data_IF_073468985348
#
_entry.id   IF_073468985348
#
_cell.length_a   1.000
_cell.length_b   1.000
_cell.length_c   1.000
_cell.angle_alpha   90.00
_cell.angle_beta   90.00
_cell.angle_gamma   90.00
#
_symmetry.space_group_name_H-M   'P 1'
#
loop_
_entity.id
_entity.type
_entity.pdbx_description
1 polymer ?
#
# COMPACT_ATOMS: atom_id res chain seq x y z
N UNK A 1 -18.26 -2.49 12.17
CA UNK A 1 -17.35 -1.58 12.02
C UNK A 1 -16.88 -0.77 10.71
N UNK A 2 -17.63 0.18 10.12
CA UNK A 2 -16.87 0.95 9.26
C UNK A 2 -15.45 1.37 8.89
N UNK A 3 -15.01 0.21 8.00
CA UNK A 3 -13.49 0.33 7.67
C UNK A 3 -13.62 1.52 7.04
N UNK A 4 -12.78 2.13 7.51
CA UNK A 4 -12.76 3.96 7.29
C UNK A 4 -11.90 3.89 5.99
N UNK A 5 -12.13 3.98 4.85
CA UNK A 5 -11.70 4.32 3.57
C UNK A 5 -10.92 5.54 3.45
N UNK A 6 -9.57 4.55 2.77
CA UNK A 6 -8.69 6.21 2.37
C UNK A 6 -9.15 6.70 1.00
N UNK A 7 -8.95 8.32 1.16
CA UNK A 7 -9.53 9.24 -0.20
C UNK A 7 -9.03 8.81 -1.51
N UNK A 8 -7.75 7.79 -1.15
CA UNK A 8 -7.22 6.84 -2.43
C UNK A 8 -6.75 5.97 -2.39
N UNK A 9 -6.75 4.27 -3.05
CA UNK A 9 -5.89 3.15 -2.60
C UNK A 9 -4.18 3.25 -2.62
N UNK A 10 -3.58 2.79 -1.90
CA UNK A 10 -1.81 2.32 -2.10
C UNK A 10 -1.58 0.84 -2.19
N UNK A 11 -1.04 0.74 -3.40
CA UNK A 11 -1.15 -0.70 -3.72
C UNK A 11 0.75 -0.91 -3.44
N UNK A 12 0.80 -2.17 -3.48
CA UNK A 12 1.62 -2.93 -2.34
C UNK A 12 2.30 -4.08 -3.39
N UNK A 13 3.58 -4.27 -3.32
CA UNK A 13 3.99 -5.70 -3.99
C UNK A 13 4.19 -6.16 -3.39
N UNK A 14 3.70 -7.63 -2.76
CA UNK A 14 3.94 -8.96 -2.09
C UNK A 14 4.74 -9.99 -2.60
N UNK A 15 4.92 -9.99 -3.64
CA UNK A 15 5.53 -10.92 -4.67
C UNK A 15 5.94 -10.17 -6.21
N UNK A 16 6.49 -11.14 -6.94
CA UNK A 16 6.88 -10.21 -8.09
C UNK A 16 5.73 -10.19 -8.67
N UNK A 17 4.51 -11.00 -8.78
CA UNK A 17 3.68 -10.96 -9.58
C UNK A 17 2.34 -10.76 -8.79
N UNK A 18 2.30 -10.34 -7.57
CA UNK A 18 1.34 -9.98 -6.29
C UNK A 18 1.15 -8.76 -6.29
N UNK A 19 0.34 -7.69 -6.43
CA UNK A 19 -0.01 -6.27 -6.07
C UNK A 19 -0.91 -6.77 -5.13
N UNK A 20 -1.05 -5.89 -3.56
CA UNK A 20 -2.49 -6.10 -3.06
C UNK A 20 -2.58 -4.85 -2.90
N UNK A 21 -4.22 -4.40 -3.14
CA UNK A 21 -4.67 -2.93 -2.92
C UNK A 21 -5.10 -2.40 -1.31
N UNK A 22 -4.45 -1.63 -0.71
CA UNK A 22 -4.57 -1.25 0.65
C UNK A 22 -5.35 0.22 0.38
N UNK A 23 -6.91 -0.29 0.62
CA UNK A 23 -8.09 0.71 0.45
C UNK A 23 -8.84 1.42 1.73
N UNK A 24 -8.02 0.83 2.80
CA UNK A 24 -8.98 0.98 4.17
C UNK A 24 -7.81 1.69 5.03
N UNK A 25 -8.22 1.69 6.58
CA UNK A 25 -7.49 1.41 7.57
C UNK A 25 -7.27 0.15 8.25
N UNK A 26 -8.61 -0.47 8.08
CA UNK A 26 -8.23 -1.64 8.55
C UNK A 26 -7.15 -2.48 7.57
N UNK A 27 -6.89 -2.64 6.23
CA UNK A 27 -6.04 -2.92 5.47
C UNK A 27 -4.46 -2.79 6.11
N UNK A 28 -4.62 -1.36 6.35
CA UNK A 28 -3.37 -1.12 6.08
C UNK A 28 -2.82 -1.74 8.05
N UNK A 29 -3.28 -1.83 8.74
CA UNK A 29 -3.55 -1.89 10.20
C UNK A 29 -2.63 -3.80 9.79
N UNK A 30 -4.06 -4.73 9.64
CA UNK A 30 -3.26 -6.24 8.92
C UNK A 30 -2.16 -6.00 8.58
N UNK A 31 -1.91 -5.51 6.77
CA UNK A 31 -0.42 -5.51 6.67
C UNK A 31 0.51 -5.18 7.40
N UNK A 32 0.25 -4.09 7.94
CA UNK A 32 1.81 -3.79 8.77
C UNK A 32 1.57 -5.23 10.44
N UNK A 33 0.33 -5.79 10.70
CA UNK A 33 0.69 -6.51 11.80
C UNK A 33 1.18 -7.96 11.02
N UNK A 34 1.03 -8.44 10.28
CA UNK A 34 1.49 -9.90 9.07
C UNK A 34 3.28 -9.02 8.83
N UNK A 35 3.38 -8.09 8.72
CA UNK A 35 4.78 -7.67 8.18
C UNK A 35 5.75 -8.37 8.82
N UNK A 36 6.81 -9.17 8.21
CA UNK A 36 8.14 -10.29 9.07
C UNK A 36 8.68 -9.25 10.11
N UNK A 37 8.84 -10.34 11.61
CA UNK A 37 9.80 -9.79 12.52
C UNK A 37 10.68 -8.89 12.16
N UNK A 38 11.50 -9.93 11.48
CA UNK A 38 13.01 -9.19 11.34
C UNK A 38 13.51 -8.13 10.34
N UNK A 39 12.09 -7.67 9.64
CA UNK A 39 12.15 -6.25 9.02
C UNK A 39 11.08 -5.18 9.66
N UNK A 40 10.93 -5.60 10.79
CA UNK A 40 10.07 -4.44 11.83
C UNK A 40 11.40 -3.82 12.05
N UNK A 41 11.22 -2.57 11.87
CA UNK A 41 11.97 -1.38 12.47
C UNK A 41 11.75 0.22 13.23
N UNK A 42 12.03 1.33 13.15
CA UNK A 42 11.20 2.61 13.66
C UNK A 42 10.22 2.75 12.85
N UNK A 43 10.44 2.76 11.43
CA UNK A 43 9.71 3.57 10.39
C UNK A 43 8.27 1.97 10.39
N UNK A 44 8.35 0.89 10.47
CA UNK A 44 7.24 0.23 10.76
C UNK A 44 6.47 0.65 12.16
N UNK A 45 6.88 0.53 12.82
CA UNK A 45 6.25 0.75 14.56
C UNK A 45 5.89 2.36 14.01
N UNK A 46 6.28 3.54 13.49
CA UNK A 46 5.47 4.48 13.60
C UNK A 46 4.53 4.61 12.49
N UNK A 47 4.54 3.89 11.72
CA UNK A 47 3.89 3.35 10.95
C UNK A 47 1.96 2.82 11.20
N UNK A 48 2.35 1.87 12.07
CA UNK A 48 1.71 0.67 12.70
C UNK A 48 0.81 1.47 13.88
N UNK A 49 1.73 2.56 14.51
CA UNK A 49 1.38 3.16 15.74
C UNK A 49 0.22 4.67 15.08
N UNK A 50 0.64 5.21 14.03
CA UNK A 50 -0.20 6.33 13.20
C UNK A 50 -1.20 5.72 12.77
N UNK A 51 -1.41 4.69 12.49
CA UNK A 51 -2.71 3.45 11.68
C UNK A 51 -3.15 3.57 13.25
N UNK A 52 -3.06 3.14 14.30
CA UNK A 52 -4.00 2.74 15.48
C UNK A 52 -4.02 4.31 16.30
N UNK A 53 -3.63 5.45 15.97
CA UNK A 53 -4.15 6.03 16.17
C UNK A 53 -5.18 6.80 15.47
N UNK A 54 -5.45 6.27 14.07
CA UNK A 54 -6.38 6.55 13.45
C UNK A 54 -7.60 6.02 13.83
N UNK A 55 -7.46 5.00 14.06
CA UNK A 55 -8.45 4.17 14.40
C UNK A 55 -9.35 4.42 15.95
N UNK A 56 -8.11 4.71 16.79
CA UNK A 56 -8.97 5.27 17.89
C UNK A 56 -9.39 6.87 18.04
N UNK A 57 -9.42 7.32 16.83
CA UNK A 57 -10.27 8.44 16.68
C UNK A 57 -9.07 9.73 17.12
N UNK A 58 -7.77 9.09 17.24
CA UNK A 58 -6.80 10.35 17.91
C UNK A 58 -6.33 11.23 16.71
N UNK A 59 -6.04 10.67 15.35
CA UNK A 59 -5.36 11.05 14.19
C UNK A 59 -6.71 11.22 13.14
N UNK A 60 -6.38 11.98 11.97
CA UNK A 60 -7.10 11.74 10.91
C UNK A 60 -6.63 10.82 10.22
N UNK A 61 -7.16 10.52 9.44
CA UNK A 61 -7.55 8.73 8.31
C UNK A 61 -6.44 9.35 6.94
N UNK A 62 -6.16 10.35 6.91
CA UNK A 62 -5.25 11.34 5.99
C UNK A 62 -3.45 11.12 6.77
N UNK A 63 -3.63 11.20 8.27
CA UNK A 63 -2.32 10.89 8.97
C UNK A 63 -1.54 8.99 8.78
N UNK A 64 -2.94 8.47 8.82
CA UNK A 64 -2.37 6.84 8.92
C UNK A 64 -2.01 6.38 7.65
N UNK A 65 -2.55 7.19 6.41
CA UNK A 65 -2.45 7.15 4.70
C UNK A 65 -1.15 7.47 4.82
N UNK A 66 -0.22 8.91 4.72
CA UNK A 66 0.57 9.07 4.81
C UNK A 66 2.07 8.71 5.47
N UNK A 67 1.60 7.83 6.68
CA UNK A 67 2.66 7.24 6.96
C UNK A 67 2.63 5.57 6.77
N UNK A 68 1.62 5.28 6.65
CA UNK A 68 1.65 3.51 5.65
C UNK A 68 2.98 3.87 4.26
N UNK A 69 1.64 4.93 3.61
CA UNK A 69 2.79 5.32 2.11
C UNK A 69 4.13 5.63 2.35
N UNK A 70 4.42 6.47 3.19
CA UNK A 70 5.89 6.56 4.01
C UNK A 70 6.71 5.52 4.13
N UNK A 71 6.04 4.43 4.84
CA UNK A 71 6.64 3.06 5.03
C UNK A 71 6.73 2.19 3.71
N UNK A 72 5.51 1.92 2.70
CA UNK A 72 6.28 1.12 1.85
C UNK A 72 7.14 1.80 0.82
N UNK A 73 7.07 3.21 0.69
CA UNK A 73 8.34 3.85 0.00
C UNK A 73 9.54 3.24 0.64
N UNK A 74 9.77 3.30 1.84
CA UNK A 74 10.86 2.96 2.54
C UNK A 74 11.66 1.81 2.40
N UNK A 75 10.32 0.97 2.35
CA UNK A 75 10.64 -1.08 2.22
C UNK A 75 10.69 -1.33 1.08
N UNK A 76 10.96 0.02 0.17
CA UNK A 76 10.88 -0.64 -1.25
C UNK A 76 9.85 -1.14 -2.13
N UNK A 77 8.47 -1.27 -1.27
CA UNK A 77 7.36 -1.99 -2.22
C UNK A 77 6.18 -1.23 -2.68
N UNK A 78 6.68 -0.09 -2.71
CA UNK A 78 5.48 0.87 -2.46
C UNK A 78 5.31 0.50 -4.87
N UNK A 79 4.10 -0.14 -5.48
CA UNK A 79 4.19 -0.11 -6.80
C UNK A 79 3.25 1.58 -7.26
N UNK A 80 4.21 1.68 -8.49
CA UNK A 80 3.23 2.94 -8.82
C UNK A 80 2.16 2.21 -10.03
N UNK A 81 1.03 2.56 -10.06
CA UNK A 81 -0.52 2.48 -10.70
C UNK A 81 0.10 2.48 -11.89
N UNK A 82 0.89 2.96 -12.44
CA UNK A 82 1.16 3.40 -13.84
C UNK A 82 1.87 2.79 -14.41
N UNK A 83 3.38 2.11 -13.46
CA UNK A 83 4.01 0.89 -13.80
C UNK A 83 3.49 -0.51 -14.22
N UNK A 84 2.88 -0.18 -12.95
CA UNK A 84 1.66 -1.99 -13.47
C UNK A 84 0.81 -1.81 -14.70
N UNK A 85 0.42 -1.09 -15.22
CA UNK A 85 -0.49 -0.64 -16.28
C UNK A 85 0.80 -0.64 -18.04
N UNK A 86 2.23 -1.07 -17.09
CA UNK A 86 2.88 -0.88 -18.74
C UNK A 86 2.86 -2.49 -19.15
N UNK A 87 2.67 -3.57 -18.54
CA UNK A 87 2.04 -4.61 -19.35
C UNK A 87 0.93 -4.64 -20.40
N UNK A 88 -0.09 -3.97 -19.69
CA UNK A 88 -1.56 -3.89 -20.73
C UNK A 88 -1.18 -3.13 -22.03
N UNK A 89 -0.10 -2.16 -22.38
CA UNK A 89 0.40 -1.39 -23.39
C UNK A 89 0.82 -2.68 -24.41
N UNK A 90 1.91 -3.37 -23.91
CA UNK A 90 2.59 -3.89 -25.00
C UNK A 90 1.79 -4.89 -25.54
N UNK A 91 0.82 -5.50 -25.51
CA UNK A 91 -0.56 -6.27 -26.24
C UNK A 91 -1.07 -5.26 -27.54
N UNK A 92 -0.65 -4.40 -27.50
CA UNK A 92 -0.96 -3.57 -28.62
C UNK A 92 -0.34 -3.37 -30.16
N UNK A 93 0.69 -4.66 -30.15
CA UNK A 93 1.57 -4.23 -31.44
C UNK A 93 1.75 -5.77 -32.14
N UNK A 94 0.81 -6.43 -32.48
CA UNK A 94 1.09 -7.35 -33.83
C UNK A 94 -0.52 -7.14 -34.40
N UNK A 95 -0.40 -5.61 -35.13
CA UNK A 95 -1.45 -5.12 -36.18
C UNK A 95 -0.83 -5.47 -37.51
N UNK A 96 -0.96 -6.69 -37.93
CA UNK A 96 0.47 -7.18 -39.16
C UNK A 96 0.27 -6.13 -40.61
N UNK A 97 1.32 -5.93 -41.40
CA UNK A 97 1.44 -5.44 -42.65
C UNK A 97 2.25 -7.01 -43.47
N UNK A 98 0.86 -7.68 -44.14
CA UNK A 98 1.18 -8.26 -45.05
C UNK A 98 1.41 -7.53 -46.47
#
# INVERSE_FOLDING_TARGET
MQAEAFSSPIFVKRATYIVQEIASLADAIDFLEEWPEDCRNIIHETALKACYDAYDGRKPLSAARQAFQGFTKRVAILEDPTSAMQWIGACKSVTGKV
#
